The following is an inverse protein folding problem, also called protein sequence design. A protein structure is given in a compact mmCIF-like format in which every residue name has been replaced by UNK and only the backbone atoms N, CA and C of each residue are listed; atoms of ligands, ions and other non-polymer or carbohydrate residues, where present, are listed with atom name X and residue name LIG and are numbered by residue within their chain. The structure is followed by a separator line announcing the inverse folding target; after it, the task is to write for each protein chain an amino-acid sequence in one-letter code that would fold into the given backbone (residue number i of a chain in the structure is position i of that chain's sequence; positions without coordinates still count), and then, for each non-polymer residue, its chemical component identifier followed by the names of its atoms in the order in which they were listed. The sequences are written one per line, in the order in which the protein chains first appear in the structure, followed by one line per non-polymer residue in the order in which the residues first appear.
data_IF_979494381170
#
_entry.id   IF_979494381170
#
_cell.length_a   1.000
_cell.length_b   1.000
_cell.length_c   1.000
_cell.angle_alpha   90.00
_cell.angle_beta   90.00
_cell.angle_gamma   90.00
#
_symmetry.space_group_name_H-M   'P 1'
#
loop_
_entity.id
_entity.type
_entity.pdbx_description
1 polymer ?
#
# COMPACT_ATOMS: atom_id res chain seq x y z
N UNK A 1 -4.46 -14.98 -2.72
CA UNK A 1 -4.27 -14.49 -4.24
C UNK A 1 -3.00 -12.91 -4.01
N UNK A 2 -2.51 -12.77 -4.83
CA UNK A 2 -0.81 -12.43 -4.57
C UNK A 2 -0.37 -13.02 -3.39
N UNK A 3 -0.90 -13.51 -2.00
CA UNK A 3 -0.45 -14.07 -1.07
C UNK A 3 -0.84 -15.47 -1.14
N UNK A 4 0.54 -16.60 -2.00
CA UNK A 4 0.21 -18.45 -2.43
C UNK A 4 1.43 -18.76 -1.08
N UNK A 5 0.98 -19.77 -0.34
CA UNK A 5 1.66 -20.42 0.13
C UNK A 5 1.52 -22.30 0.15
N UNK A 6 2.64 -22.78 -1.08
CA UNK A 6 3.82 -22.10 -1.15
C UNK A 6 4.17 -20.91 -2.40
N UNK A 7 4.97 -20.14 -2.36
CA UNK A 7 4.75 -19.08 -3.30
C UNK A 7 4.88 -19.63 -4.65
N UNK A 8 4.36 -19.24 -5.51
CA UNK A 8 4.10 -19.22 -6.78
C UNK A 8 5.55 -18.48 -7.55
N UNK A 9 5.74 -18.99 -9.12
CA UNK A 9 6.47 -17.72 -9.39
C UNK A 9 5.93 -17.10 -10.31
N UNK A 10 4.51 -17.38 -10.86
CA UNK A 10 4.05 -16.26 -11.13
C UNK A 10 2.28 -16.59 -10.75
N UNK A 11 1.63 -15.45 -11.20
CA UNK A 11 0.27 -15.52 -10.61
C UNK A 11 -0.79 -16.53 -11.03
N UNK A 12 -1.68 -16.98 -10.33
CA UNK A 12 -2.52 -17.97 -11.05
C UNK A 12 -3.48 -17.23 -11.84
N UNK A 13 -4.01 -16.21 -12.31
CA UNK A 13 -4.24 -15.44 -12.89
C UNK A 13 -3.51 -15.95 -14.57
N UNK A 14 -2.22 -15.30 -14.58
CA UNK A 14 -1.66 -15.25 -16.03
C UNK A 14 -1.74 -16.77 -16.07
N UNK A 15 -1.49 -18.14 -15.26
CA UNK A 15 -1.26 -19.26 -15.45
C UNK A 15 -2.70 -20.06 -16.06
N UNK A 16 -3.72 -19.51 -15.61
CA UNK A 16 -5.11 -20.09 -15.92
C UNK A 16 -6.05 -19.33 -17.41
N UNK A 17 -4.69 -18.35 -18.08
CA UNK A 17 -5.67 -17.59 -18.93
C UNK A 17 -4.89 -18.05 -20.48
N UNK A 18 -5.91 -18.86 -20.90
CA UNK A 18 -5.90 -19.53 -22.06
C UNK A 18 -5.37 -18.72 -23.39
N UNK A 19 -6.21 -17.38 -23.61
CA UNK A 19 -5.75 -16.62 -24.22
C UNK A 19 -4.65 -15.70 -24.52
N UNK A 20 -3.46 -15.90 -23.09
CA UNK A 20 -2.59 -15.05 -23.16
C UNK A 20 -3.35 -13.31 -23.02
N UNK A 21 -3.58 -13.39 -22.09
CA UNK A 21 -4.33 -11.65 -22.16
C UNK A 21 -3.76 -11.35 -20.43
N UNK A 22 -2.88 -12.26 -19.93
CA UNK A 22 -2.06 -11.54 -18.90
C UNK A 22 -0.80 -11.82 -19.35
N UNK A 23 0.10 -11.09 -18.66
CA UNK A 23 1.24 -11.43 -18.59
C UNK A 23 2.26 -10.42 -17.44
N UNK A 24 2.90 -11.84 -16.76
CA UNK A 24 3.96 -11.21 -15.48
C UNK A 24 5.21 -11.13 -15.88
N UNK A 25 6.04 -9.24 -15.39
CA UNK A 25 7.33 -8.91 -15.93
C UNK A 25 7.58 -8.64 -14.92
N UNK A 26 8.95 -8.92 -14.06
CA UNK A 26 9.17 -8.11 -12.68
C UNK A 26 10.82 -7.46 -13.79
N UNK A 27 10.45 -5.92 -13.19
CA UNK A 27 11.30 -4.93 -13.60
C UNK A 27 11.61 -3.87 -12.30
N UNK A 28 13.21 -3.81 -12.47
CA UNK A 28 13.73 -3.14 -11.48
C UNK A 28 13.73 -1.61 -12.46
N UNK A 29 13.50 -0.87 -11.26
CA UNK A 29 12.76 0.85 -11.68
C UNK A 29 13.68 1.45 -10.53
N UNK A 30 14.18 2.63 -10.92
CA UNK A 30 15.00 3.74 -10.15
C UNK A 30 13.78 4.36 -9.74
N UNK A 31 13.18 4.20 -8.29
CA UNK A 31 12.27 4.95 -8.05
C UNK A 31 13.15 5.40 -7.14
N UNK A 32 13.15 7.29 -7.30
CA UNK A 32 13.92 8.07 -6.01
C UNK A 32 13.48 7.52 -4.64
N UNK A 33 14.94 7.33 -3.85
CA UNK A 33 14.24 6.71 -2.52
C UNK A 33 13.48 7.96 -1.79
N UNK A 34 12.65 7.81 -1.76
CA UNK A 34 11.36 8.10 -1.03
C UNK A 34 11.49 8.47 0.14
N UNK A 35 11.13 9.77 0.77
CA UNK A 35 11.18 11.04 1.95
C UNK A 35 10.43 10.15 2.45
N UNK A 36 10.78 8.72 3.55
CA UNK A 36 10.31 8.38 4.41
C UNK A 36 9.68 8.90 5.60
N UNK A 37 9.96 9.77 6.08
CA UNK A 37 9.40 10.44 7.48
C UNK A 37 8.81 11.68 6.87
N UNK A 38 9.41 12.65 5.71
CA UNK A 38 8.31 14.08 5.02
C UNK A 38 7.27 13.55 4.58
N UNK A 39 7.14 12.71 4.20
CA UNK A 39 5.47 11.83 3.83
C UNK A 39 4.88 12.11 4.78
N UNK A 40 5.31 11.15 5.86
CA UNK A 40 4.22 11.04 7.17
C UNK A 40 4.21 12.07 7.70
N UNK A 41 4.99 13.15 7.70
CA UNK A 41 4.84 14.58 8.15
C UNK A 41 3.55 15.33 7.70
N UNK A 42 3.99 15.50 6.10
CA UNK A 42 3.36 16.26 5.76
C UNK A 42 1.61 15.55 5.25
N UNK A 43 1.39 14.34 5.32
CA UNK A 43 0.19 13.98 5.37
C UNK A 43 -0.38 13.55 6.61
N UNK A 44 0.20 13.93 7.98
CA UNK A 44 -0.40 14.37 9.18
C UNK A 44 -0.86 15.98 8.74
N UNK A 45 -0.07 16.39 8.59
CA UNK A 45 -0.15 18.53 8.87
C UNK A 45 -1.20 18.29 7.74
N UNK A 46 -1.11 17.93 6.35
CA UNK A 46 -2.44 17.64 5.33
C UNK A 46 -4.09 17.85 6.34
N UNK A 47 -3.54 16.37 6.78
CA UNK A 47 -5.22 16.12 7.49
C UNK A 47 -5.61 16.74 9.38
N UNK A 48 -4.54 17.27 9.41
CA UNK A 48 -4.47 18.58 10.49
C UNK A 48 -5.16 19.67 9.90
N UNK A 49 -4.61 20.23 8.98
CA UNK A 49 -5.12 21.60 8.37
C UNK A 49 -6.72 21.21 7.98
N UNK A 50 -7.03 20.35 7.44
CA UNK A 50 -8.12 20.17 7.15
C UNK A 50 -9.32 19.66 7.36
N UNK A 51 -9.00 18.80 8.85
CA UNK A 51 -9.97 18.34 9.82
C UNK A 51 -9.47 19.07 11.12
N UNK A 52 -8.65 19.60 11.82
CA UNK A 52 -8.20 19.96 12.87
C UNK A 52 -7.53 18.69 13.91
N UNK A 53 -6.50 18.70 14.64
CA UNK A 53 -5.80 18.16 15.59
C UNK A 53 -6.82 17.50 16.42
N UNK A 54 -8.44 17.72 17.00
CA UNK A 54 -9.03 16.97 17.81
C UNK A 54 -9.54 15.51 16.83
N UNK A 55 -9.74 16.06 15.45
CA UNK A 55 -10.49 15.20 15.11
C UNK A 55 -9.48 13.91 14.25
N UNK A 56 -8.51 14.28 14.21
CA UNK A 56 -7.55 13.46 13.95
C UNK A 56 -6.35 12.96 15.20
N UNK A 57 -6.62 13.21 16.50
CA UNK A 57 -5.86 12.50 17.41
C UNK A 57 -7.35 11.37 18.08
N UNK A 58 -8.87 11.91 17.86
CA UNK A 58 -9.86 10.68 18.00
C UNK A 58 -9.76 9.88 17.18
N UNK A 59 -9.49 10.18 15.77
CA UNK A 59 -9.53 9.04 14.66
C UNK A 59 -8.36 8.12 15.05
N UNK A 60 -7.18 8.69 15.32
CA UNK A 60 -6.35 7.62 15.47
C UNK A 60 -6.48 6.87 16.69
N UNK A 61 -6.91 7.10 17.75
CA UNK A 61 -7.14 7.01 18.83
C UNK A 61 -8.24 5.52 18.90
N UNK A 62 -9.15 5.85 17.82
CA UNK A 62 -10.08 4.73 17.28
C UNK A 62 -9.42 3.34 16.51
N UNK A 63 -8.51 3.31 16.22
CA UNK A 63 -7.86 2.50 15.11
C UNK A 63 -6.77 1.86 16.25
N UNK A 64 -5.62 2.68 17.25
CA UNK A 64 -4.93 1.74 18.25
C UNK A 64 -6.01 1.04 18.81
N UNK A 65 -7.13 0.97 19.35
CA UNK A 65 -8.02 0.24 20.38
C UNK A 65 -9.05 -1.04 19.27
N UNK A 66 -8.44 -1.17 18.14
CA UNK A 66 -9.31 -2.65 17.25
C UNK A 66 -7.83 -3.34 17.36
N UNK A 67 -7.36 -4.30 18.34
CA UNK A 67 -7.11 -5.46 19.00
C UNK A 67 -8.03 -6.83 18.89
#
# INVERSE_FOLDING_TARGET
MCEDDPPQEVPLCVKWCPNDCLVYEEREEEVEEGVEMEDVEEGLTAMVDKYGWQKVKDTMARMTTKE
#
